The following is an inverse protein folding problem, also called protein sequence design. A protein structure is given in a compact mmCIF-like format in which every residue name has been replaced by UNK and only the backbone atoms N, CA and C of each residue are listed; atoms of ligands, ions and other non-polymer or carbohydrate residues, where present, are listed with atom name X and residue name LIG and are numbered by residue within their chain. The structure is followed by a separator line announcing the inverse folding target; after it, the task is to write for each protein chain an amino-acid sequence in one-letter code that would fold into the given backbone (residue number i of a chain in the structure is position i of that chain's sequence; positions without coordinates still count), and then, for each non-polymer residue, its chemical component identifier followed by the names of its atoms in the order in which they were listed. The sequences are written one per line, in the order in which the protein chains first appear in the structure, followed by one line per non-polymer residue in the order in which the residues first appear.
data_IF_454733758849
#
_entry.id   IF_454733758849
#
_cell.length_a   1.000
_cell.length_b   1.000
_cell.length_c   1.000
_cell.angle_alpha   90.00
_cell.angle_beta   90.00
_cell.angle_gamma   90.00
#
_symmetry.space_group_name_H-M   'P 1'
#
loop_
_entity.id
_entity.type
_entity.pdbx_description
1 polymer ?
#
# COMPACT_ATOMS: atom_id res chain seq x y z
N UNK A 1 -12.68 42.31 3.55
CA UNK A 1 -10.87 41.92 3.52
C UNK A 1 -10.44 42.98 4.51
N UNK A 2 -10.06 43.11 5.33
CA UNK A 2 -9.52 43.93 6.04
C UNK A 2 -7.74 44.19 6.25
N UNK A 3 -7.53 45.36 5.30
CA UNK A 3 -6.37 45.37 4.79
C UNK A 3 -5.82 47.33 5.37
N UNK A 4 -4.54 45.92 6.53
CA UNK A 4 -3.70 47.02 6.88
C UNK A 4 -3.69 48.02 7.98
N UNK A 5 -2.84 47.84 9.15
CA UNK A 5 -2.87 48.45 10.35
C UNK A 5 -2.23 49.65 10.44
N UNK A 6 -3.08 51.28 10.56
CA UNK A 6 -2.68 51.50 11.63
C UNK A 6 -2.95 51.55 12.90
N UNK A 7 -3.06 50.84 13.99
CA UNK A 7 -3.74 50.79 15.51
C UNK A 7 -2.74 52.13 15.81
N UNK A 8 -3.44 52.89 16.73
CA UNK A 8 -3.21 54.25 17.49
C UNK A 8 -3.70 53.92 18.58
N UNK A 9 -2.83 53.96 19.89
CA UNK A 9 -3.13 53.44 21.13
C UNK A 9 -3.42 54.81 21.65
N UNK A 10 -4.66 54.44 22.32
CA UNK A 10 -5.42 55.93 23.04
C UNK A 10 -5.14 55.35 24.60
N UNK A 11 -5.04 56.91 25.41
CA UNK A 11 -5.12 56.40 27.61
C UNK A 11 -6.30 55.85 27.68
N UNK A 12 -6.61 55.16 28.53
CA UNK A 12 -7.78 54.39 29.04
C UNK A 12 -8.83 55.38 29.37
N UNK A 13 -8.28 56.84 29.70
CA UNK A 13 -9.55 57.33 29.83
C UNK A 13 -10.01 58.15 28.26
N UNK A 14 -9.65 58.20 27.69
CA UNK A 14 -10.39 58.40 26.17
C UNK A 14 -11.37 57.01 25.71
N UNK A 15 -11.04 55.88 26.41
CA UNK A 15 -12.04 55.06 26.66
C UNK A 15 -13.69 55.03 27.10
N UNK A 16 -14.10 54.89 26.00
CA UNK A 16 -15.93 55.03 26.99
C UNK A 16 -16.40 53.39 27.22
N UNK A 17 -16.22 53.36 28.68
CA UNK A 17 -16.78 51.92 29.08
C UNK A 17 -17.78 52.24 28.65
N UNK A 18 -18.76 52.25 28.25
CA UNK A 18 -20.25 51.94 27.77
C UNK A 18 -19.97 51.46 26.39
N UNK A 19 -19.02 51.49 25.71
CA UNK A 19 -19.15 51.03 24.11
C UNK A 19 -17.46 50.04 24.26
N UNK A 20 -17.04 49.45 25.21
CA UNK A 20 -15.66 48.78 25.56
C UNK A 20 -16.26 47.28 24.75
N UNK A 21 -16.10 47.03 23.91
CA UNK A 21 -16.31 45.58 23.37
C UNK A 21 -15.85 44.40 24.55
N UNK A 22 -16.35 43.16 24.50
CA UNK A 22 -16.17 42.27 25.27
C UNK A 22 -14.90 41.82 25.48
N UNK A 23 -14.28 41.50 26.36
CA UNK A 23 -12.95 41.36 26.64
C UNK A 23 -12.48 39.88 26.79
N UNK A 24 -13.50 38.92 26.32
CA UNK A 24 -13.41 37.46 25.97
C UNK A 24 -14.50 37.42 24.97
N UNK A 25 -14.20 36.40 24.03
CA UNK A 25 -15.16 36.15 22.85
C UNK A 25 -14.93 34.84 23.06
N UNK A 26 -16.30 33.76 22.90
CA UNK A 26 -16.08 32.59 22.04
C UNK A 26 -15.18 32.24 21.01
N UNK A 27 -13.99 31.15 20.80
CA UNK A 27 -13.62 31.24 19.87
C UNK A 27 -13.75 29.74 19.20
N UNK A 28 -13.81 30.14 17.39
CA UNK A 28 -14.24 29.13 16.58
C UNK A 28 -13.08 27.94 16.32
N UNK A 29 -13.65 27.22 17.31
CA UNK A 29 -12.66 25.47 16.98
C UNK A 29 -13.17 25.22 16.01
N UNK A 30 -11.79 25.19 15.28
CA UNK A 30 -11.93 24.09 13.95
C UNK A 30 -11.51 22.75 14.54
N UNK A 31 -12.62 21.78 13.97
CA UNK A 31 -12.28 20.03 14.00
C UNK A 31 -10.61 20.22 14.06
N UNK A 32 -10.29 19.25 14.96
CA UNK A 32 -9.13 18.80 14.32
C UNK A 32 -9.03 17.71 13.82
N UNK A 33 -7.93 17.70 12.53
CA UNK A 33 -7.57 16.97 11.84
C UNK A 33 -6.74 15.13 12.26
N UNK A 34 -7.42 14.12 11.76
CA UNK A 34 -6.94 13.26 12.50
C UNK A 34 -6.71 12.26 10.69
N UNK A 35 -5.40 11.10 10.52
CA UNK A 35 -5.54 10.27 9.99
C UNK A 35 -6.37 8.93 10.67
N UNK A 36 -7.22 8.33 9.38
CA UNK A 36 -7.52 6.92 9.21
C UNK A 36 -7.51 5.86 8.42
N UNK A 37 -7.25 4.95 9.06
CA UNK A 37 -6.73 3.72 8.53
C UNK A 37 -7.55 2.34 8.45
N UNK A 38 -8.15 1.59 7.38
CA UNK A 38 -8.69 0.36 7.22
C UNK A 38 -7.70 -0.50 7.63
N UNK A 39 -8.39 -1.93 7.91
CA UNK A 39 -7.75 -3.29 8.29
C UNK A 39 -6.51 -3.34 7.07
N UNK A 40 -5.63 -4.22 6.85
CA UNK A 40 -4.92 -4.75 5.56
C UNK A 40 -5.63 -5.36 4.71
N UNK A 41 -5.23 -5.42 3.55
CA UNK A 41 -6.21 -6.39 2.68
C UNK A 41 -5.02 -7.50 2.95
N UNK A 42 -5.97 -8.82 2.21
CA UNK A 42 -4.72 -10.45 1.99
C UNK A 42 -3.76 -9.72 1.39
N UNK A 43 -2.89 -10.61 1.61
CA UNK A 43 -1.26 -10.40 0.90
C UNK A 43 -1.81 -10.73 -0.61
N UNK A 44 -1.26 -10.30 -1.32
CA UNK A 44 -0.70 -10.34 -2.76
C UNK A 44 -0.89 -11.75 -3.27
N UNK A 45 -0.42 -12.57 -2.34
CA UNK A 45 0.66 -13.63 -2.68
C UNK A 45 -0.32 -14.77 -1.97
N UNK A 46 -0.51 -16.15 -1.56
CA UNK A 46 -1.06 -17.17 -1.03
C UNK A 46 0.42 -18.15 -0.95
N UNK A 47 1.53 -17.66 -1.13
CA UNK A 47 2.93 -18.11 -0.42
C UNK A 47 4.47 -16.95 -0.43
N UNK A 48 4.82 -17.43 -0.06
CA UNK A 48 6.27 -16.67 0.54
C UNK A 48 5.98 -15.08 0.67
N UNK A 49 7.08 -14.31 -0.16
CA UNK A 49 6.69 -12.91 -0.05
C UNK A 49 5.45 -12.06 -0.38
N UNK A 50 4.79 -11.29 0.14
CA UNK A 50 3.97 -10.87 -1.23
C UNK A 50 3.66 -9.41 -0.36
N UNK A 51 2.76 -8.56 -0.51
CA UNK A 51 2.30 -7.20 -0.65
C UNK A 51 1.04 -6.72 -0.32
N UNK A 52 0.59 -5.97 1.31
CA UNK A 52 -0.67 -5.66 1.50
C UNK A 52 -0.80 -5.16 1.51
N UNK A 53 -1.73 -4.02 1.10
CA UNK A 53 -2.45 -2.74 0.78
C UNK A 53 -3.62 -2.27 1.96
N UNK A 54 -3.66 -0.80 2.10
CA UNK A 54 -5.17 -0.66 3.17
C UNK A 54 -5.04 0.74 2.98
N UNK A 55 -6.19 1.75 2.91
CA UNK A 55 -6.68 2.87 2.43
C UNK A 55 -6.20 3.66 4.28
N UNK A 56 -5.92 4.57 3.44
CA UNK A 56 -5.24 5.78 4.53
C UNK A 56 -5.88 6.84 4.01
N UNK A 57 -6.63 7.68 4.91
CA UNK A 57 -7.54 8.38 4.96
C UNK A 57 -7.24 9.75 5.59
N UNK A 58 -7.60 11.22 5.51
CA UNK A 58 -7.87 12.30 6.62
C UNK A 58 -9.02 12.67 6.85
N UNK A 59 -9.21 12.87 7.81
CA UNK A 59 -10.43 13.44 8.48
C UNK A 59 -10.60 14.96 9.15
N UNK A 60 -11.24 15.66 9.06
CA UNK A 60 -11.13 16.65 9.96
C UNK A 60 -12.97 16.57 10.54
N UNK A 61 -13.13 16.42 11.67
CA UNK A 61 -14.26 16.16 11.99
C UNK A 61 -14.82 15.08 11.72
N UNK A 62 -16.16 14.69 10.91
CA UNK A 62 -16.97 13.83 9.77
C UNK A 62 -16.51 14.24 8.28
N UNK A 63 -15.66 14.93 8.26
CA UNK A 63 -15.82 15.14 6.50
C UNK A 63 -14.18 14.47 6.20
N UNK A 64 -14.54 13.80 4.72
CA UNK A 64 -12.77 14.18 4.40
C UNK A 64 -12.22 14.87 3.78
N UNK A 65 -11.11 15.01 4.19
CA UNK A 65 -10.31 15.89 3.25
C UNK A 65 -9.58 15.71 2.23
N UNK A 66 -10.31 16.32 1.08
CA UNK A 66 -9.72 16.23 -0.16
C UNK A 66 -8.75 17.09 -0.88
N UNK A 67 -8.63 17.90 -0.27
CA UNK A 67 -7.51 19.02 -0.74
C UNK A 67 -6.85 19.76 0.40
N UNK A 68 -5.38 19.97 0.44
CA UNK A 68 -4.65 20.65 1.46
C UNK A 68 -4.71 20.55 2.21
N UNK A 69 -3.76 20.51 3.71
CA UNK A 69 -3.09 21.07 5.52
C UNK A 69 -4.01 20.62 5.92
N UNK A 70 -4.84 19.40 6.12
CA UNK A 70 -5.41 19.09 7.32
C UNK A 70 -4.98 18.04 7.95
N UNK A 71 -4.04 17.12 6.82
CA UNK A 71 -3.20 15.91 8.18
C UNK A 71 -2.03 16.30 8.00
N UNK A 72 -0.60 16.17 9.13
CA UNK A 72 0.56 15.82 8.70
C UNK A 72 1.38 14.92 8.11
N UNK A 73 1.66 15.25 7.15
CA UNK A 73 2.04 14.33 5.95
C UNK A 73 3.37 13.64 6.65
N UNK A 74 3.75 14.28 7.57
CA UNK A 74 4.95 13.40 8.15
C UNK A 74 4.51 12.54 9.20
N UNK A 75 3.03 12.16 9.67
CA UNK A 75 2.42 11.19 10.35
C UNK A 75 1.87 9.99 9.75
N UNK A 76 1.50 10.37 8.17
CA UNK A 76 0.86 9.90 7.48
C UNK A 76 1.31 8.13 7.39
N UNK A 77 0.69 7.22 7.87
CA UNK A 77 0.43 6.41 7.73
C UNK A 77 0.85 5.20 6.19
N UNK A 78 1.68 4.29 6.71
CA UNK A 78 1.72 3.42 4.74
C UNK A 78 0.29 2.88 4.43
N UNK A 79 0.39 2.71 3.34
CA UNK A 79 -0.79 2.08 2.51
C UNK A 79 -0.30 0.86 1.67
N UNK A 80 1.07 0.57 2.71
CA UNK A 80 1.39 -0.61 1.82
C UNK A 80 2.37 -1.32 2.71
N UNK A 81 2.59 -2.55 2.64
CA UNK A 81 3.69 -3.14 3.71
C UNK A 81 3.98 -4.79 3.12
N UNK A 82 5.03 -5.42 3.53
CA UNK A 82 5.30 -6.57 2.99
C UNK A 82 4.64 -7.95 3.80
N UNK A 83 4.17 -8.80 3.73
CA UNK A 83 3.72 -9.73 3.78
C UNK A 83 4.72 -11.38 3.90
N UNK A 84 4.72 -12.44 4.42
CA UNK A 84 5.17 -13.33 4.38
C UNK A 84 4.40 -14.14 5.45
N UNK A 85 4.04 -15.42 4.32
CA UNK A 85 2.89 -16.46 4.95
C UNK A 85 3.84 -18.26 5.13
N UNK A 86 3.84 -18.49 3.88
CA UNK A 86 4.39 -20.04 4.18
C UNK A 86 4.89 -20.00 2.77
N UNK A 87 6.42 -20.54 3.16
CA UNK A 87 7.42 -21.05 2.11
C UNK A 87 6.46 -21.34 0.35
N UNK A 88 7.12 -20.79 -1.00
CA UNK A 88 6.23 -21.17 -2.00
C UNK A 88 6.12 -22.95 -2.21
N UNK A 89 5.33 -23.90 -2.35
CA UNK A 89 5.96 -25.37 -2.85
C UNK A 89 6.64 -25.40 -4.03
N UNK A 90 8.30 -25.72 -3.65
CA UNK A 90 9.07 -25.72 -4.48
C UNK A 90 8.91 -26.85 -5.79
N UNK A 91 8.28 -28.30 -5.07
CA UNK A 91 8.07 -29.13 -6.35
C UNK A 91 7.12 -29.05 -6.68
N UNK A 92 6.77 -29.27 -8.05
CA UNK A 92 5.47 -29.69 -9.08
C UNK A 92 5.47 -30.64 -8.18
N UNK A 93 3.61 -31.17 -8.02
CA UNK A 93 2.88 -32.15 -7.56
C UNK A 93 3.95 -33.31 -8.20
N UNK A 94 4.27 -33.80 -7.30
CA UNK A 94 5.20 -35.38 -7.08
C UNK A 94 4.96 -36.55 -8.39
N UNK A 95 3.40 -36.52 -8.79
CA UNK A 95 2.63 -37.84 -9.64
C UNK A 95 2.14 -37.67 -10.63
N UNK A 96 2.40 -36.38 -11.56
CA UNK A 96 2.70 -36.61 -13.12
C UNK A 96 3.77 -36.17 -13.88
N UNK A 97 4.75 -36.85 -13.39
CA UNK A 97 5.94 -36.38 -14.55
C UNK A 97 5.06 -37.48 -15.91
N UNK A 98 4.76 -36.52 -17.11
CA UNK A 98 4.44 -37.14 -18.21
C UNK A 98 5.07 -35.79 -19.07
N UNK A 99 5.63 -36.84 -20.51
CA UNK A 99 5.62 -35.85 -21.34
C UNK A 99 4.79 -35.17 -22.28
N UNK A 100 4.59 -34.08 -22.73
CA UNK A 100 3.40 -32.68 -22.89
C UNK A 100 3.34 -33.68 -24.09
N UNK A 101 2.16 -34.00 -24.96
CA UNK A 101 1.76 -34.78 -25.90
C UNK A 101 2.23 -33.77 -27.28
N UNK A 102 2.12 -32.39 -27.11
CA UNK A 102 3.07 -31.51 -28.07
C UNK A 102 3.98 -31.54 -28.16
N UNK A 103 5.24 -31.87 -27.37
CA UNK A 103 6.51 -32.20 -27.89
C UNK A 103 7.04 -33.80 -28.38
N UNK A 104 8.05 -33.02 -29.55
CA UNK A 104 8.49 -34.61 -30.11
C UNK A 104 9.89 -34.87 -28.91
N UNK A 105 9.21 -36.24 -27.99
CA UNK A 105 10.36 -36.46 -26.62
C UNK A 105 11.30 -37.23 -27.65
N UNK A 106 11.29 -38.40 -28.87
CA UNK A 106 12.04 -39.10 -29.63
C UNK A 106 12.98 -37.94 -30.16
N UNK A 107 12.71 -36.91 -30.74
CA UNK A 107 13.74 -36.24 -31.56
C UNK A 107 14.32 -35.05 -30.39
N UNK A 108 14.06 -35.13 -29.00
CA UNK A 108 15.12 -34.62 -27.71
C UNK A 108 16.21 -35.57 -27.48
N UNK A 109 15.92 -36.80 -27.39
CA UNK A 109 15.97 -38.09 -26.52
C UNK A 109 17.69 -38.26 -28.26
N UNK A 110 17.18 -37.79 -29.54
CA UNK A 110 18.09 -38.52 -30.55
C UNK A 110 18.89 -37.75 -30.18
N UNK A 111 18.79 -36.39 -30.32
CA UNK A 111 20.29 -35.06 -30.26
C UNK A 111 20.61 -34.69 -28.68
N UNK A 112 19.98 -35.79 -28.04
CA UNK A 112 20.52 -35.49 -26.70
C UNK A 112 20.07 -33.94 -25.68
N UNK A 113 19.10 -33.41 -26.32
CA UNK A 113 18.35 -32.32 -25.93
C UNK A 113 18.16 -31.91 -24.41
N UNK A 114 18.08 -33.35 -23.78
CA UNK A 114 17.68 -33.74 -22.43
C UNK A 114 18.39 -32.99 -21.19
N UNK A 115 19.73 -32.36 -21.56
CA UNK A 115 20.40 -31.22 -21.19
C UNK A 115 20.01 -29.85 -20.16
N UNK A 116 19.19 -29.14 -21.39
CA UNK A 116 18.48 -28.18 -21.43
C UNK A 116 17.23 -28.27 -20.15
N UNK A 117 16.43 -27.90 -19.45
CA UNK A 117 15.48 -27.63 -18.33
C UNK A 117 14.84 -27.51 -19.43
N UNK A 118 14.14 -26.57 -20.32
CA UNK A 118 13.40 -26.73 -21.40
C UNK A 118 12.53 -28.37 -21.95
N UNK A 119 13.71 -28.97 -22.01
CA UNK A 119 13.15 -30.28 -23.39
C UNK A 119 12.89 -30.99 -21.76
N UNK A 120 13.79 -31.42 -21.04
CA UNK A 120 13.82 -31.91 -19.38
C UNK A 120 12.29 -31.81 -18.78
N UNK A 121 11.51 -30.47 -18.65
CA UNK A 121 10.31 -30.14 -18.50
C UNK A 121 9.42 -31.14 -18.94
N UNK A 122 9.58 -30.66 -21.11
CA UNK A 122 8.50 -30.97 -21.76
C UNK A 122 8.34 -32.44 -21.67
N UNK A 123 10.03 -33.47 -21.54
CA UNK A 123 10.03 -34.90 -22.07
C UNK A 123 10.67 -35.67 -20.81
N UNK A 124 9.50 -34.76 -19.82
CA UNK A 124 9.79 -35.47 -17.86
C UNK A 124 10.31 -37.07 -17.90
N UNK A 125 9.08 -38.20 -18.67
CA UNK A 125 9.39 -39.51 -18.44
C UNK A 125 10.93 -40.04 -19.59
N UNK A 126 10.68 -39.63 -20.44
CA UNK A 126 11.63 -39.89 -22.02
C UNK A 126 12.85 -39.18 -21.35
N UNK A 127 13.07 -38.13 -20.18
CA UNK A 127 14.67 -37.40 -20.18
C UNK A 127 14.91 -37.69 -18.95
N UNK A 128 14.02 -38.90 -17.98
CA UNK A 128 14.49 -39.66 -16.64
C UNK A 128 14.77 -40.76 -16.81
N UNK A 129 14.44 -41.10 -17.62
CA UNK A 129 14.98 -42.80 -18.13
C UNK A 129 16.16 -43.43 -17.97
N UNK A 130 17.09 -44.26 -17.16
CA UNK A 130 18.51 -44.28 -17.47
C UNK A 130 18.59 -44.67 -18.88
N UNK A 131 19.68 -44.41 -19.42
CA UNK A 131 20.26 -44.82 -20.72
C UNK A 131 20.98 -46.12 -20.75
N UNK A 132 20.83 -47.16 -21.32
CA UNK A 132 21.54 -48.29 -21.50
C UNK A 132 22.48 -47.70 -21.89
#
# INVERSE_FOLDING_TARGET
MCEWKLFKEFPDSSCNQTNKPQMSSSCFQRPCSKWFTTSWSQCSKTCGRGVQVREVKCYQGEELVTRGHSCDSALKPETKQSCEIQSCPTEAPADFCQDKATANCALVLKVKLCSHWYYRKACCQSCKAPRP
#
